data_IF_938474925846
#
_entry.id   IF_938474925846
#
_cell.length_a   1.000
_cell.length_b   1.000
_cell.length_c   1.000
_cell.angle_alpha   90.00
_cell.angle_beta   90.00
_cell.angle_gamma   90.00
#
_symmetry.space_group_name_H-M   'P 1'
#
loop_
_entity.id
_entity.type
_entity.pdbx_description
1 polymer ?
#
# COMPACT_ATOMS: atom_id res chain seq x y z
N UNK A 1 14.17 -22.27 -12.04
CA UNK A 1 13.03 -20.90 -11.58
C UNK A 1 13.56 -19.91 -10.85
N UNK A 2 14.30 -18.67 -10.97
CA UNK A 2 14.88 -17.88 -9.43
C UNK A 2 13.35 -16.74 -9.83
N UNK A 3 13.37 -17.03 -8.07
CA UNK A 3 11.99 -15.73 -7.47
C UNK A 3 12.99 -14.64 -8.17
N UNK A 4 12.08 -13.35 -7.96
CA UNK A 4 12.25 -12.64 -7.85
C UNK A 4 11.80 -11.44 -7.01
N UNK A 5 10.57 -11.78 -6.90
CA UNK A 5 9.53 -10.63 -6.37
C UNK A 5 8.46 -11.80 -5.63
N UNK A 6 8.43 -10.93 -4.33
CA UNK A 6 7.60 -11.74 -3.01
C UNK A 6 6.53 -10.82 -2.79
N UNK A 7 5.36 -10.69 -3.36
CA UNK A 7 4.13 -10.06 -2.74
C UNK A 7 3.33 -10.76 -1.51
N UNK A 8 2.55 -9.53 -0.71
CA UNK A 8 1.72 -10.34 0.21
C UNK A 8 0.95 -8.78 0.29
N UNK A 9 -0.14 -9.18 1.15
CA UNK A 9 -0.94 -8.09 1.41
C UNK A 9 -0.75 -7.95 2.79
N UNK A 10 -1.45 -6.72 3.88
CA UNK A 10 -0.93 -6.33 5.12
C UNK A 10 -2.06 -6.97 6.15
N UNK A 11 -3.23 -6.70 6.10
CA UNK A 11 -4.21 -7.15 6.90
C UNK A 11 -4.24 -8.63 6.76
N UNK A 12 -4.38 -9.15 8.13
CA UNK A 12 -4.29 -10.10 8.20
C UNK A 12 -3.40 -11.59 7.59
N UNK A 13 -1.81 -10.52 6.92
CA UNK A 13 -0.87 -12.00 6.88
C UNK A 13 0.19 -11.27 7.42
N UNK A 14 0.70 -9.90 6.90
CA UNK A 14 1.96 -9.13 8.07
C UNK A 14 1.73 -8.39 9.45
N UNK A 15 0.27 -7.91 8.94
CA UNK A 15 -0.31 -7.75 10.84
C UNK A 15 -1.04 -9.31 11.51
N UNK A 16 -0.25 -9.17 12.50
CA UNK A 16 -0.88 -9.73 13.49
C UNK A 16 -2.31 -9.42 13.95
N UNK A 17 -3.55 -10.29 14.68
CA UNK A 17 -4.66 -10.48 14.97
C UNK A 17 -4.92 -8.78 15.98
N UNK A 18 -4.28 -7.80 16.13
CA UNK A 18 -4.04 -7.12 16.67
C UNK A 18 -3.70 -5.76 16.16
N UNK A 19 -3.55 -6.12 14.63
CA UNK A 19 -2.83 -4.93 13.82
C UNK A 19 -1.91 -4.19 14.19
N UNK A 20 -0.82 -5.11 14.46
CA UNK A 20 0.50 -4.29 14.67
C UNK A 20 1.19 -5.70 13.54
N UNK A 21 2.61 -4.90 14.07
CA UNK A 21 3.90 -5.28 12.29
C UNK A 21 4.72 -5.32 13.43
N UNK A 22 5.44 -6.63 13.19
CA UNK A 22 6.45 -7.37 13.78
C UNK A 22 7.90 -6.59 13.24
N UNK A 23 7.80 -5.26 13.42
CA UNK A 23 8.87 -4.29 12.67
C UNK A 23 10.46 -5.34 12.41
N UNK A 24 11.32 -5.61 13.22
CA UNK A 24 12.32 -6.25 13.94
C UNK A 24 12.44 -7.37 13.05
N UNK A 25 11.40 -8.25 12.79
CA UNK A 25 10.76 -10.02 12.23
C UNK A 25 11.27 -9.46 10.39
N UNK A 26 10.38 -8.31 10.24
CA UNK A 26 10.24 -8.04 9.18
C UNK A 26 11.36 -7.39 8.46
N UNK A 27 12.30 -6.56 9.42
CA UNK A 27 13.65 -6.20 9.07
C UNK A 27 14.61 -7.26 8.44
N UNK A 28 14.57 -8.42 9.56
CA UNK A 28 15.46 -9.83 9.26
C UNK A 28 15.11 -9.98 7.78
N UNK A 29 13.99 -10.26 7.64
CA UNK A 29 13.79 -10.85 6.32
C UNK A 29 13.66 -9.97 4.96
N UNK A 30 13.92 -8.73 5.11
CA UNK A 30 14.41 -7.78 4.32
C UNK A 30 15.89 -7.73 3.99
N UNK A 31 16.57 -7.99 4.69
CA UNK A 31 17.66 -7.91 4.53
C UNK A 31 18.23 -9.07 4.01
N UNK A 32 17.31 -10.34 3.98
CA UNK A 32 18.06 -11.50 3.68
C UNK A 32 17.28 -11.74 1.84
N UNK A 33 16.26 -10.95 1.80
CA UNK A 33 16.03 -11.21 0.42
C UNK A 33 16.73 -9.97 -0.34
N UNK A 34 17.42 -8.65 0.22
CA UNK A 34 17.91 -8.21 -0.23
C UNK A 34 19.61 -9.08 -1.08
N UNK A 35 20.05 -9.66 -0.06
CA UNK A 35 21.29 -10.44 -0.19
C UNK A 35 20.75 -11.10 -1.87
N UNK A 36 19.69 -11.40 -1.82
CA UNK A 36 19.50 -12.50 -2.77
C UNK A 36 18.45 -11.53 -4.43
N UNK A 37 18.74 -11.14 -4.36
CA UNK A 37 18.17 -9.86 -5.12
C UNK A 37 16.32 -10.43 -4.93
N UNK A 38 15.52 -10.16 -4.09
CA UNK A 38 14.51 -10.17 -4.35
C UNK A 38 14.04 -8.93 -3.65
N UNK A 39 12.59 -8.47 -4.61
CA UNK A 39 11.87 -7.35 -4.34
C UNK A 39 10.92 -7.80 -3.16
N UNK A 40 10.52 -7.25 -2.42
CA UNK A 40 9.86 -7.29 -1.36
C UNK A 40 8.10 -6.54 -1.88
N UNK A 41 7.19 -6.71 -2.10
CA UNK A 41 6.07 -5.69 -2.57
C UNK A 41 4.99 -6.40 -1.89
N UNK A 42 4.46 -4.85 -0.78
CA UNK A 42 2.96 -5.27 -0.28
C UNK A 42 1.91 -4.40 -1.03
N UNK A 43 1.28 -5.10 -1.22
CA UNK A 43 -0.15 -5.01 -1.76
C UNK A 43 -1.32 -4.76 -0.63
N UNK A 44 -1.97 -3.44 -0.68
CA UNK A 44 -3.07 -3.43 0.30
C UNK A 44 -4.26 -2.10 0.02
N UNK A 45 -5.62 -2.15 0.37
CA UNK A 45 -6.30 -1.59 0.43
C UNK A 45 -6.01 0.12 1.16
N UNK A 46 -5.02 0.14 2.07
CA UNK A 46 -4.65 1.29 2.74
C UNK A 46 -4.11 2.49 1.88
N UNK A 47 -4.05 3.44 2.43
CA UNK A 47 -3.21 4.82 1.62
C UNK A 47 -1.93 4.76 1.90
N UNK A 48 -0.99 5.42 1.94
CA UNK A 48 0.31 5.51 1.88
C UNK A 48 0.71 6.05 3.65
N UNK A 49 -0.22 6.83 3.68
CA UNK A 49 0.10 7.87 5.14
C UNK A 49 -0.24 6.45 6.03
N UNK A 50 -0.96 5.79 5.84
CA UNK A 50 -0.85 4.65 7.05
C UNK A 50 0.05 3.40 7.20
N UNK A 51 0.54 3.22 5.45
CA UNK A 51 1.61 2.22 5.40
C UNK A 51 2.73 3.03 5.53
N UNK A 52 3.20 4.33 5.71
CA UNK A 52 4.64 4.82 6.50
C UNK A 52 4.51 4.71 8.16
N UNK A 53 2.93 5.22 8.74
CA UNK A 53 2.78 4.72 9.88
C UNK A 53 3.24 3.13 10.63
N UNK A 54 2.98 2.34 9.95
CA UNK A 54 2.93 1.21 10.23
C UNK A 54 4.68 0.36 9.87
N UNK A 55 5.12 0.86 8.57
CA UNK A 55 6.46 0.38 8.37
C UNK A 55 7.54 1.40 8.50
N UNK A 56 7.45 2.57 9.40
CA UNK A 56 8.96 3.63 9.77
C UNK A 56 9.41 3.53 8.78
N UNK A 57 10.66 3.14 9.42
CA UNK A 57 11.56 3.59 8.16
C UNK A 57 11.95 2.48 7.33
N UNK A 58 11.11 1.06 7.76
CA UNK A 58 11.14 0.15 6.38
C UNK A 58 10.43 0.47 5.13
N UNK A 59 9.58 1.22 5.30
CA UNK A 59 9.28 2.10 4.08
C UNK A 59 10.03 2.26 2.91
N UNK A 60 11.30 2.01 2.39
CA UNK A 60 11.78 3.07 1.97
C UNK A 60 12.54 1.63 1.31
N UNK A 61 12.06 0.64 1.95
CA UNK A 61 12.98 -0.62 1.31
C UNK A 61 12.04 -1.67 0.62
N UNK A 62 10.91 -1.16 0.79
CA UNK A 62 9.72 -2.10 -0.07
C UNK A 62 8.95 -1.31 -1.20
N UNK A 63 7.79 -2.00 -1.87
CA UNK A 63 7.38 -1.70 -3.10
C UNK A 63 5.77 -1.52 -2.33
N UNK A 64 5.41 -0.83 -2.25
CA UNK A 64 3.98 -0.74 -1.82
C UNK A 64 2.68 -0.48 -2.88
N UNK A 65 2.02 -1.32 -3.15
CA UNK A 65 0.82 -1.32 -3.40
C UNK A 65 -0.32 -0.74 -2.89
N UNK A 66 -0.71 0.75 -3.25
CA UNK A 66 -1.84 1.07 -1.93
C UNK A 66 -3.21 1.62 -2.84
N UNK A 67 -4.07 1.89 -1.84
CA UNK A 67 -5.43 2.00 -2.51
C UNK A 67 -5.79 1.20 -3.40
N UNK A 68 -5.57 -0.27 -2.95
CA UNK A 68 -6.23 -1.23 -4.27
C UNK A 68 -5.85 -0.97 -5.31
N UNK A 69 -4.17 -0.97 -5.76
CA UNK A 69 -3.44 -0.36 -7.31
C UNK A 69 -3.79 0.99 -7.36
N UNK A 70 -4.46 1.77 -6.91
CA UNK A 70 -4.49 2.98 -7.78
C UNK A 70 -3.17 4.00 -7.48
N UNK A 71 -2.25 3.72 -6.94
CA UNK A 71 -1.03 4.21 -6.06
C UNK A 71 0.25 3.28 -6.50
N UNK A 72 1.21 3.19 -7.09
CA UNK A 72 2.21 2.45 -6.59
C UNK A 72 4.16 3.31 -6.07
N UNK A 73 4.32 2.91 -5.21
CA UNK A 73 5.42 3.44 -4.36
C UNK A 73 6.64 2.51 -4.44
N UNK A 74 8.24 3.41 -4.89
CA UNK A 74 8.64 2.22 -4.71
C UNK A 74 9.96 3.16 -3.76
N UNK A 75 10.65 2.18 -2.85
CA UNK A 75 11.59 3.23 -2.13
C UNK A 75 11.20 4.57 -1.85
N UNK A 76 9.65 4.26 -0.92
CA UNK A 76 9.25 5.61 -0.45
C UNK A 76 8.49 6.72 -1.57
N UNK A 77 8.95 6.62 -2.85
CA UNK A 77 8.21 7.53 -3.86
C UNK A 77 7.34 7.25 -4.71
N UNK A 78 6.60 8.17 -4.97
CA UNK A 78 5.45 7.52 -6.14
C UNK A 78 5.83 7.58 -7.29
N UNK A 79 5.87 6.40 -8.01
CA UNK A 79 6.21 5.47 -9.25
C UNK A 79 4.77 5.57 -10.14
N UNK A 80 3.50 5.61 -9.82
CA UNK A 80 2.99 5.11 -10.46
C UNK A 80 1.46 6.00 -10.23
N UNK A 81 0.74 6.23 -10.59
CA UNK A 81 -0.85 6.67 -10.22
C UNK A 81 -2.05 6.16 -10.99
N UNK A 82 -2.97 5.77 -10.77
CA UNK A 82 -4.32 5.70 -11.53
C UNK A 82 -5.16 7.02 -11.02
N UNK A 83 -5.42 7.80 -11.68
CA UNK A 83 -6.68 8.86 -11.54
C UNK A 83 -7.83 9.30 -12.65
N UNK A 84 -9.05 9.69 -11.51
CA UNK A 84 -9.65 10.03 -12.46
C UNK A 84 -10.02 11.24 -13.55
N UNK A 85 -10.83 11.22 -14.63
CA UNK A 85 -10.62 12.43 -15.02
C UNK A 85 -11.42 13.50 -14.36
N UNK A 86 -11.31 14.50 -14.19
CA UNK A 86 -11.83 15.41 -13.54
C UNK A 86 -13.03 15.77 -13.67
N UNK A 87 -14.04 15.54 -14.98
CA UNK A 87 -15.42 15.58 -15.34
C UNK A 87 -15.54 14.26 -14.45
N UNK A 88 -15.38 13.49 -14.99
CA UNK A 88 -15.87 11.86 -13.92
C UNK A 88 -16.08 12.18 -12.73
N UNK A 89 -15.11 12.52 -11.25
CA UNK A 89 -14.82 12.75 -10.53
C UNK A 89 -15.88 13.82 -10.00
N UNK A 90 -16.08 15.31 -10.61
CA UNK A 90 -17.45 15.91 -10.81
C UNK A 90 -18.50 15.78 -10.54
N UNK A 91 -18.80 14.46 -11.47
CA UNK A 91 -20.11 13.99 -11.84
C UNK A 91 -20.29 13.03 -10.78
N UNK A 92 -19.43 12.28 -10.24
CA UNK A 92 -19.20 11.49 -9.08
C UNK A 92 -19.48 12.15 -8.00
N UNK A 93 -19.04 13.20 -7.72
CA UNK A 93 -19.16 13.74 -6.18
C UNK A 93 -20.65 14.61 -6.59
N UNK A 94 -20.88 15.18 -7.52
CA UNK A 94 -22.48 15.78 -7.66
C UNK A 94 -23.62 14.40 -7.58
N UNK A 95 -23.34 13.54 -7.66
CA UNK A 95 -24.34 12.06 -7.39
C UNK A 95 -24.58 12.19 -6.45
N UNK A 96 -23.23 12.22 -5.20
CA UNK A 96 -22.87 11.53 -4.07
C UNK A 96 -23.80 12.78 -3.07
N UNK A 97 -23.95 14.45 -3.68
CA UNK A 97 -23.86 15.56 -2.81
C UNK A 97 -25.31 15.23 -1.84
N UNK A 98 -25.07 15.62 -0.46
CA UNK A 98 -26.42 15.19 0.43
C UNK A 98 -26.29 13.95 1.04
N UNK A 99 -25.56 12.98 0.09
CA UNK A 99 -25.55 11.58 0.51
C UNK A 99 -24.25 11.10 1.63
N UNK A 100 -23.28 11.86 1.61
CA UNK A 100 -21.84 11.57 2.46
C UNK A 100 -21.44 11.00 3.42
N UNK A 101 -22.92 11.25 3.85
CA UNK A 101 -23.10 10.80 5.28
C UNK A 101 -23.21 9.41 5.58
N UNK A 102 -23.96 9.14 4.60
CA UNK A 102 -24.64 7.89 4.44
C UNK A 102 -24.08 6.77 3.98
N UNK A 103 -22.69 7.23 3.07
CA UNK A 103 -22.06 6.32 2.16
C UNK A 103 -20.45 6.45 2.28
N UNK A 104 -19.24 5.72 2.40
CA UNK A 104 -18.15 6.09 2.23
C UNK A 104 -18.08 6.30 0.75
N UNK A 105 -16.79 7.46 0.35
CA UNK A 105 -16.45 7.33 -0.99
C UNK A 105 -15.21 7.84 -1.15
N UNK A 106 -14.63 7.11 -1.58
CA UNK A 106 -13.07 7.43 -1.92
C UNK A 106 -12.88 8.01 -3.14
N UNK A 107 -12.42 8.80 -3.73
CA UNK A 107 -11.68 9.19 -5.01
C UNK A 107 -10.90 9.25 -5.09
#
# INVERSE_FOLDING_TARGET
MTIKIIATDMDGTLLDARGQLDLPRLEKILDQLDQRGIRFVIATGNEIHRMRQLLEHLVNRVVLVVANGARIFENNELIQAQTWDDAIVDKALAHFKGRACQDQFVV
#
